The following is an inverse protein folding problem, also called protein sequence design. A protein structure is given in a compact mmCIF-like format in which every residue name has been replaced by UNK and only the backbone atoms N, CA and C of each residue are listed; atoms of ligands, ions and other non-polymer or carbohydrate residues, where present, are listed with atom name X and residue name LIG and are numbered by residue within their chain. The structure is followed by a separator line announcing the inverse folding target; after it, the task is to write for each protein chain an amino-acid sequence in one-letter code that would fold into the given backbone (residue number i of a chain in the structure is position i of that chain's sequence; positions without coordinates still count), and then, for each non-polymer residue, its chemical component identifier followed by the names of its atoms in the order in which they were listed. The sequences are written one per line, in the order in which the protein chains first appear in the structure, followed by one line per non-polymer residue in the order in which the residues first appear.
data_IF_795133731557
#
_entry.id   IF_795133731557
#
_cell.length_a   1.000
_cell.length_b   1.000
_cell.length_c   1.000
_cell.angle_alpha   90.00
_cell.angle_beta   90.00
_cell.angle_gamma   90.00
#
_symmetry.space_group_name_H-M   'P 1'
#
loop_
_entity.id
_entity.type
_entity.pdbx_description
1 polymer ?
#
# COMPACT_ATOMS: atom_id res chain seq x y z
N UNK A 1 0.25 23.16 -37.39
CA UNK A 1 -0.32 21.82 -37.06
C UNK A 1 -0.47 22.08 -35.79
N UNK A 2 -1.28 21.85 -35.00
CA UNK A 2 -1.47 21.31 -33.46
C UNK A 2 -1.04 20.30 -32.95
N UNK A 3 -0.29 20.42 -32.42
CA UNK A 3 0.60 18.81 -31.79
C UNK A 3 -0.80 17.97 -31.11
N UNK A 4 -0.66 16.33 -32.38
CA UNK A 4 -1.77 15.36 -32.00
C UNK A 4 -1.84 15.71 -30.84
N UNK A 5 -3.22 15.42 -29.78
CA UNK A 5 -3.31 15.44 -28.57
C UNK A 5 -3.31 13.88 -27.89
N UNK A 6 -2.45 12.87 -28.73
CA UNK A 6 -2.47 11.87 -28.70
C UNK A 6 -1.79 11.41 -27.27
N UNK A 7 -0.30 12.10 -26.79
CA UNK A 7 0.22 11.76 -25.93
C UNK A 7 0.01 12.54 -24.87
N UNK A 8 -0.53 12.10 -23.26
CA UNK A 8 -0.56 13.26 -22.32
C UNK A 8 0.24 12.78 -21.66
N UNK A 9 1.19 13.49 -20.43
CA UNK A 9 1.29 13.14 -19.46
C UNK A 9 0.53 12.99 -18.32
N UNK A 10 0.49 11.84 -17.85
CA UNK A 10 0.22 11.38 -16.58
C UNK A 10 0.44 10.73 -15.35
N UNK A 11 0.22 11.06 -14.77
CA UNK A 11 0.52 10.12 -13.43
C UNK A 11 0.16 8.83 -13.00
N UNK A 12 0.48 8.13 -13.45
CA UNK A 12 -0.32 6.09 -13.48
C UNK A 12 0.37 6.12 -12.26
N UNK A 13 -0.03 4.78 -11.49
CA UNK A 13 0.37 4.00 -10.32
C UNK A 13 1.18 2.74 -11.43
N UNK A 14 2.63 2.26 -10.88
CA UNK A 14 3.20 1.68 -11.87
C UNK A 14 3.90 0.45 -11.00
N UNK A 15 4.19 -1.00 -11.09
CA UNK A 15 5.35 -2.15 -10.62
C UNK A 15 6.17 -1.14 -10.86
N UNK A 16 7.41 -1.33 -9.67
CA UNK A 16 8.67 -1.13 -10.14
C UNK A 16 9.42 -1.33 -9.00
N UNK A 17 10.73 -1.83 -9.93
CA UNK A 17 11.73 -2.30 -9.25
C UNK A 17 12.52 -1.27 -8.72
N UNK A 18 12.40 -1.07 -7.48
CA UNK A 18 13.78 -0.38 -6.86
C UNK A 18 15.63 -0.51 -7.23
N UNK A 19 15.97 -1.79 -7.23
CA UNK A 19 16.91 -1.81 -7.15
C UNK A 19 17.32 -1.84 -8.93
N UNK A 20 16.34 -1.77 -9.86
CA UNK A 20 17.22 -1.46 -11.35
C UNK A 20 16.55 -0.06 -11.77
N UNK A 21 15.77 0.89 -10.82
CA UNK A 21 14.92 2.39 -10.86
C UNK A 21 14.42 1.93 -11.58
N UNK A 22 13.91 1.00 -12.60
CA UNK A 22 12.66 0.90 -13.56
C UNK A 22 11.43 0.26 -13.14
N UNK A 23 10.31 1.19 -14.22
CA UNK A 23 9.10 -0.27 -14.20
C UNK A 23 9.21 -1.18 -15.01
N UNK A 24 8.21 -1.77 -14.72
CA UNK A 24 7.93 -3.68 -15.01
C UNK A 24 7.11 -3.86 -14.97
N UNK A 25 6.35 -4.73 -16.63
CA UNK A 25 5.46 -5.02 -16.88
C UNK A 25 4.55 -6.04 -16.08
N UNK A 26 3.18 -6.10 -15.57
CA UNK A 26 2.80 -7.33 -14.87
C UNK A 26 2.88 -8.87 -16.08
N UNK A 27 3.68 -8.67 -16.67
CA UNK A 27 4.02 -9.94 -17.16
C UNK A 27 5.54 -10.64 -16.54
N UNK A 28 6.44 -8.94 -16.26
CA UNK A 28 7.71 -9.49 -15.35
C UNK A 28 7.48 -9.99 -14.00
N UNK A 29 5.98 -9.48 -13.35
CA UNK A 29 6.32 -10.12 -12.12
C UNK A 29 6.00 -11.67 -11.76
N UNK A 30 6.83 -12.10 -10.63
CA UNK A 30 6.21 -13.40 -10.46
C UNK A 30 6.17 -13.74 -8.80
N UNK A 31 5.36 -14.45 -8.54
CA UNK A 31 4.95 -14.58 -7.17
C UNK A 31 6.57 -15.85 -6.43
N UNK A 32 6.95 -15.36 -5.23
CA UNK A 32 8.11 -16.16 -4.61
C UNK A 32 7.06 -16.12 -3.02
N UNK A 33 7.07 -17.66 -2.66
CA UNK A 33 6.89 -17.91 -1.20
C UNK A 33 7.99 -17.43 -0.43
N UNK A 34 7.89 -16.42 0.49
CA UNK A 34 8.94 -16.14 1.36
C UNK A 34 8.84 -16.36 2.86
N UNK A 35 9.70 -16.14 3.75
CA UNK A 35 9.04 -15.93 4.97
C UNK A 35 9.31 -14.52 5.46
N UNK A 36 7.55 -14.41 6.00
CA UNK A 36 7.54 -12.75 6.48
C UNK A 36 6.91 -12.95 7.94
N UNK A 37 7.16 -11.78 8.38
CA UNK A 37 6.29 -11.55 9.93
C UNK A 37 4.84 -11.15 9.78
N UNK A 38 4.36 -11.93 10.33
CA UNK A 38 3.13 -11.21 10.17
C UNK A 38 2.50 -10.38 11.50
N UNK A 39 2.67 -9.78 12.28
CA UNK A 39 2.13 -8.76 13.26
C UNK A 39 1.22 -7.89 13.68
N UNK A 40 0.47 -8.60 14.80
CA UNK A 40 -0.78 -7.90 15.68
C UNK A 40 -0.54 -6.54 15.96
N UNK A 41 -0.81 -5.50 15.51
CA UNK A 41 -1.02 -4.06 15.93
C UNK A 41 -2.06 -3.62 16.75
N UNK A 42 -1.84 -3.31 18.01
CA UNK A 42 -2.89 -2.49 18.59
C UNK A 42 -3.20 -0.83 17.91
N UNK A 43 -4.17 -0.49 17.82
CA UNK A 43 -4.37 0.83 17.52
C UNK A 43 -6.04 0.95 18.21
N UNK A 44 -5.82 2.09 18.37
CA UNK A 44 -6.81 3.33 19.28
C UNK A 44 -7.99 3.84 18.72
N UNK A 45 -9.07 3.67 18.83
CA UNK A 45 -10.35 4.91 18.54
C UNK A 45 -10.55 5.87 19.38
N UNK A 46 -11.02 6.76 18.79
CA UNK A 46 -10.94 8.24 18.89
C UNK A 46 -11.77 8.41 20.80
N UNK A 47 -13.25 7.09 20.95
CA UNK A 47 -14.20 6.44 21.60
C UNK A 47 -12.63 5.96 23.00
N UNK A 48 -11.40 5.15 22.71
CA UNK A 48 -10.65 4.61 23.49
C UNK A 48 -10.08 3.30 23.42
N UNK A 49 -12.01 2.96 22.41
CA UNK A 49 -11.65 1.83 21.77
C UNK A 49 -10.51 0.96 21.39
N UNK A 50 -9.56 0.12 22.11
CA UNK A 50 -8.87 -0.68 21.44
C UNK A 50 -8.96 -1.64 19.82
N UNK A 51 -8.59 -2.23 19.16
CA UNK A 51 -8.60 -2.74 17.74
C UNK A 51 -6.94 -3.25 17.49
N UNK A 52 -6.78 -4.81 17.11
CA UNK A 52 -6.10 -5.33 16.65
C UNK A 52 -6.01 -5.14 14.73
N UNK A 53 -4.61 -5.13 14.17
CA UNK A 53 -4.67 -4.97 13.19
C UNK A 53 -3.27 -5.91 12.77
N UNK A 54 -3.90 -6.87 11.57
CA UNK A 54 -2.56 -7.87 11.32
C UNK A 54 -2.22 -7.23 10.09
N UNK A 55 -0.89 -7.00 9.97
CA UNK A 55 -0.10 -6.48 8.96
C UNK A 55 1.37 -7.45 8.83
N UNK A 56 1.65 -7.84 7.39
CA UNK A 56 2.55 -8.21 7.13
C UNK A 56 3.90 -7.08 6.42
N UNK A 57 3.58 -5.67 6.67
CA UNK A 57 3.65 -4.55 6.12
C UNK A 57 3.58 -3.70 7.53
N UNK A 58 4.35 -3.80 8.05
CA UNK A 58 4.10 -2.29 9.64
C UNK A 58 4.94 -0.98 8.88
N UNK A 59 5.87 -1.23 8.00
CA UNK A 59 6.83 -0.04 7.31
C UNK A 59 5.66 0.67 6.81
N UNK A 60 4.65 0.40 6.50
CA UNK A 60 3.37 1.34 5.63
C UNK A 60 2.32 1.81 6.70
N UNK A 61 2.41 1.26 7.97
CA UNK A 61 1.46 1.98 8.85
C UNK A 61 1.46 3.41 8.39
N UNK A 62 2.46 4.24 8.13
CA UNK A 62 2.36 5.86 7.97
C UNK A 62 1.39 6.11 6.64
N UNK A 63 1.38 4.56 5.70
CA UNK A 63 0.72 5.18 4.11
C UNK A 63 -0.63 4.67 4.52
N UNK A 64 -1.13 4.31 5.54
CA UNK A 64 -2.60 3.81 5.68
C UNK A 64 -3.69 5.29 5.53
N UNK A 65 -4.07 5.19 4.47
CA UNK A 65 -5.34 6.11 4.61
C UNK A 65 -6.44 5.91 4.78
N UNK A 66 -7.21 4.37 5.78
CA UNK A 66 -8.66 4.15 5.74
C UNK A 66 -7.81 2.47 6.22
N UNK A 67 -9.06 2.20 7.33
CA UNK A 67 -9.17 0.76 8.11
C UNK A 67 -10.70 0.59 7.64
N UNK A 68 -10.37 -0.80 7.04
CA UNK A 68 -11.70 -1.08 6.74
C UNK A 68 -12.16 -2.71 7.75
N UNK A 69 -12.91 -3.24 7.61
CA UNK A 69 -14.22 -4.23 8.08
C UNK A 69 -14.98 -4.31 6.91
N UNK A 70 -15.70 -5.76 6.98
CA UNK A 70 -16.27 -6.73 6.00
C UNK A 70 -17.39 -5.79 6.29
N UNK A 71 -18.41 -5.28 5.57
CA UNK A 71 -20.32 -4.73 5.77
C UNK A 71 -21.32 -6.10 6.40
N UNK A 72 -20.67 -7.44 6.67
CA UNK A 72 -21.53 -8.59 7.23
C UNK A 72 -20.52 -8.50 8.61
N UNK A 73 -19.47 -7.81 8.83
CA UNK A 73 -18.41 -8.88 10.34
C UNK A 73 -19.52 -7.89 11.63
N UNK A 74 -20.29 -8.32 12.24
CA UNK A 74 -20.64 -7.56 13.34
C UNK A 74 -20.18 -7.14 14.51
N UNK A 75 -18.65 -8.02 14.69
CA UNK A 75 -17.79 -7.34 15.21
C UNK A 75 -17.53 -6.07 15.28
N UNK A 76 -17.03 -5.35 14.03
CA UNK A 76 -16.62 -4.15 14.06
C UNK A 76 -17.98 -3.29 13.63
N UNK A 77 -19.13 -3.47 13.59
CA UNK A 77 -20.12 -2.51 12.99
C UNK A 77 -19.78 -1.25 13.92
N UNK A 78 -19.57 -1.10 15.29
CA UNK A 78 -20.03 -0.44 16.20
C UNK A 78 -18.60 0.49 15.82
N UNK A 79 -17.55 0.19 15.24
CA UNK A 79 -16.66 1.34 14.93
C UNK A 79 -16.78 2.04 13.91
N UNK A 80 -17.53 1.49 12.67
CA UNK A 80 -18.06 2.07 11.23
C UNK A 80 -17.80 3.56 11.30
N UNK A 81 -17.59 4.33 10.94
CA UNK A 81 -17.59 5.65 11.05
C UNK A 81 -16.52 6.73 11.90
N UNK A 82 -15.95 5.39 12.60
CA UNK A 82 -14.86 6.27 13.78
C UNK A 82 -13.98 6.90 13.21
N UNK A 83 -13.02 7.72 14.13
CA UNK A 83 -11.61 7.79 13.99
C UNK A 83 -10.58 6.44 14.83
N UNK A 84 -9.63 6.42 14.56
CA UNK A 84 -8.46 5.69 14.64
C UNK A 84 -7.41 5.91 14.54
N UNK A 85 -6.65 5.92 15.23
CA UNK A 85 -5.05 6.44 15.49
C UNK A 85 -3.94 5.79 14.84
N UNK A 86 -3.36 6.64 13.85
CA UNK A 86 -2.11 5.72 13.32
C UNK A 86 -1.13 5.17 14.41
N UNK A 87 -0.48 4.32 14.79
CA UNK A 87 0.49 4.07 15.45
C UNK A 87 1.78 4.75 14.38
N UNK A 88 3.02 4.85 14.97
CA UNK A 88 3.92 5.53 14.39
C UNK A 88 3.73 6.79 13.23
N UNK A 89 2.08 7.28 13.91
CA UNK A 89 2.17 8.43 13.02
C UNK A 89 2.80 9.77 13.81
N UNK A 90 3.47 10.68 12.00
CA UNK A 90 4.57 11.64 12.47
C UNK A 90 3.98 12.94 12.45
N UNK A 91 4.46 13.95 12.76
CA UNK A 91 4.29 15.61 12.27
C UNK A 91 4.10 15.93 11.49
N UNK A 92 3.11 16.43 10.36
CA UNK A 92 2.70 16.85 9.27
C UNK A 92 1.84 16.18 8.22
N UNK A 93 1.07 14.97 8.72
CA UNK A 93 0.00 14.12 8.11
C UNK A 93 -0.60 13.83 9.21
N UNK A 94 -2.48 12.90 8.58
CA UNK A 94 -3.15 13.10 9.86
C UNK A 94 -2.89 11.98 10.41
N UNK A 95 -3.16 11.85 11.98
CA UNK A 95 -2.37 11.32 12.85
C UNK A 95 -3.57 10.53 12.60
N UNK A 96 -5.08 10.28 12.90
CA UNK A 96 -5.91 9.69 12.44
C UNK A 96 -6.25 9.31 11.09
N UNK A 97 -7.05 8.14 10.66
CA UNK A 97 -8.01 7.45 9.87
C UNK A 97 -9.49 7.23 10.28
N UNK A 98 -10.44 7.30 9.00
CA UNK A 98 -11.68 6.61 9.19
C UNK A 98 -11.93 4.72 9.36
N UNK A 99 -12.67 4.40 10.27
CA UNK A 99 -13.11 3.21 9.90
C UNK A 99 -14.58 3.10 9.04
N UNK A 100 -13.92 2.45 7.82
CA UNK A 100 -15.35 2.78 6.62
C UNK A 100 -15.52 0.87 6.32
N UNK A 101 -16.61 0.57 5.86
CA UNK A 101 -16.90 -0.84 5.84
C UNK A 101 -16.34 -0.74 4.41
N UNK A 102 -15.91 -2.34 3.70
CA UNK A 102 -15.35 -2.54 2.74
C UNK A 102 -15.70 -4.37 2.20
N UNK A 103 -16.11 -4.32 0.66
CA UNK A 103 -16.52 -6.14 0.48
C UNK A 103 -14.96 -6.77 0.21
N UNK A 104 -14.68 -6.16 -0.06
CA UNK A 104 -12.98 -6.84 -0.13
C UNK A 104 -12.01 -7.33 1.29
N UNK A 105 -12.94 -6.78 2.56
CA UNK A 105 -12.21 -7.60 3.20
C UNK A 105 -12.35 -9.08 3.61
N UNK A 106 -11.60 -9.62 4.17
CA UNK A 106 -11.51 -11.31 4.28
C UNK A 106 -12.04 -11.51 5.57
N UNK A 107 -12.83 -11.56 6.49
CA UNK A 107 -13.63 -11.45 8.09
C UNK A 107 -12.69 -12.75 8.65
N UNK A 108 -12.49 -13.82 7.95
CA UNK A 108 -11.67 -14.48 8.06
C UNK A 108 -10.18 -14.41 8.02
N UNK A 109 -9.53 -13.83 7.85
CA UNK A 109 -8.26 -13.03 7.45
C UNK A 109 -7.59 -12.30 8.60
N UNK A 110 -6.63 -13.02 9.12
CA UNK A 110 -6.29 -12.44 10.81
C UNK A 110 -7.10 -11.94 11.38
N UNK A 111 -7.24 -10.63 12.49
CA UNK A 111 -8.30 -10.24 13.46
C UNK A 111 -9.58 -9.76 11.99
N UNK A 112 -9.99 -10.24 10.90
CA UNK A 112 -10.89 -9.50 10.17
C UNK A 112 -10.96 -7.96 9.82
N UNK A 113 -9.56 -7.37 10.24
CA UNK A 113 -10.14 -5.76 10.04
C UNK A 113 -8.75 -5.58 9.13
N UNK A 114 -8.40 -5.14 7.99
CA UNK A 114 -7.74 -4.56 7.16
C UNK A 114 -7.39 -2.84 7.02
N UNK A 115 -5.96 -2.77 6.97
CA UNK A 115 -5.38 -1.77 6.82
C UNK A 115 -4.65 -1.32 5.59
N UNK A 116 -5.82 -0.03 4.58
CA UNK A 116 -5.95 0.50 3.73
C UNK A 116 -4.36 1.25 3.01
N UNK A 117 -3.10 0.63 2.63
CA UNK A 117 -2.00 1.51 2.53
C UNK A 117 -2.53 2.27 0.67
N UNK A 118 -1.99 3.38 0.85
CA UNK A 118 -1.29 4.11 -0.45
C UNK A 118 -0.55 3.07 -0.83
N UNK A 119 -0.12 2.72 -1.81
CA UNK A 119 0.37 2.14 -3.08
C UNK A 119 1.16 0.67 -2.23
N UNK A 120 -0.27 -0.02 -1.11
CA UNK A 120 0.53 -1.19 -0.54
C UNK A 120 0.51 -2.32 -1.41
N UNK A 121 -0.32 -2.82 -1.84
CA UNK A 121 -0.70 -3.48 -3.33
C UNK A 121 -1.54 -3.08 -3.93
N UNK A 122 -2.52 -4.45 -5.06
CA UNK A 122 -3.12 -3.67 -6.28
C UNK A 122 -4.32 -3.59 -5.89
N UNK A 123 -4.83 -4.26 -4.53
CA UNK A 123 -6.16 -4.12 -4.02
C UNK A 123 -6.40 -3.10 -3.01
N UNK A 124 -5.27 -2.64 -2.76
CA UNK A 124 -4.96 -1.16 -1.91
C UNK A 124 -5.49 -0.23 -2.82
N UNK A 125 -4.65 -0.60 -3.73
CA UNK A 125 -4.42 0.95 -4.86
C UNK A 125 -5.83 0.79 -5.16
N UNK A 126 -7.06 -0.22 -5.80
CA UNK A 126 -8.80 0.01 -6.21
C UNK A 126 -9.61 0.36 -4.97
N UNK A 127 -9.32 -0.08 -3.84
CA UNK A 127 -9.74 0.38 -2.54
C UNK A 127 -9.70 1.92 -2.90
N UNK A 128 -8.61 1.93 -2.62
CA UNK A 128 -8.39 4.01 -2.17
C UNK A 128 -9.18 4.86 -3.52
N UNK A 129 -9.06 3.86 -4.69
CA UNK A 129 -9.78 4.98 -6.07
C UNK A 129 -11.21 4.77 -5.82
N UNK A 130 -11.89 3.92 -5.37
CA UNK A 130 -13.45 3.46 -5.01
C UNK A 130 -14.07 4.45 -3.87
N UNK A 131 -12.73 4.49 -2.50
CA UNK A 131 -13.21 5.65 -1.67
C UNK A 131 -12.69 6.94 -2.10
N UNK A 132 -12.53 7.37 -3.03
CA UNK A 132 -11.84 8.41 -3.74
C UNK A 132 -10.73 8.73 -2.77
N UNK A 133 -9.91 8.40 -1.95
CA UNK A 133 -9.04 8.74 -1.05
C UNK A 133 -7.35 9.03 -2.32
N UNK A 134 -7.00 10.36 -1.40
CA UNK A 134 -5.60 11.08 -1.92
C UNK A 134 -5.12 10.35 -1.75
N UNK A 135 -3.92 9.78 -2.96
CA UNK A 135 -2.44 8.67 -2.29
C UNK A 135 -1.81 9.37 -2.16
N UNK A 136 -0.49 9.11 -1.51
CA UNK A 136 0.47 9.44 -1.24
C UNK A 136 1.74 8.63 -1.11
N UNK A 137 2.69 9.31 -1.39
CA UNK A 137 4.05 7.76 -1.53
C UNK A 137 4.79 7.79 -0.63
N UNK A 138 4.86 6.58 0.17
CA UNK A 138 5.91 6.36 1.23
C UNK A 138 6.95 5.82 1.19
N UNK A 139 7.13 4.99 -0.25
CA UNK A 139 8.41 4.58 -1.03
C UNK A 139 8.81 5.28 -2.12
N UNK A 140 9.81 5.88 -1.74
CA UNK A 140 10.27 6.79 -3.09
C UNK A 140 11.51 6.09 -4.31
N UNK A 141 11.61 6.32 -5.20
CA UNK A 141 12.86 6.16 -6.48
C UNK A 141 13.56 4.73 -6.00
N UNK A 142 14.43 5.54 -4.49
CA UNK A 142 15.54 4.69 -4.37
C UNK A 142 15.21 3.26 -3.71
N UNK A 143 13.95 2.96 -3.66
CA UNK A 143 13.15 1.65 -2.50
C UNK A 143 13.37 2.20 -0.99
N UNK A 144 13.35 3.80 -0.38
CA UNK A 144 13.84 4.56 0.56
C UNK A 144 12.58 4.85 1.40
N UNK A 145 12.15 4.93 2.42
CA UNK A 145 11.19 5.48 2.96
C UNK A 145 11.14 7.39 3.06
N UNK A 146 10.07 7.62 2.31
CA UNK A 146 9.71 9.07 1.87
C UNK A 146 9.65 10.01 3.84
N UNK A 147 9.72 11.46 3.83
CA UNK A 147 9.06 12.26 4.80
C UNK A 147 7.89 11.40 5.49
N UNK A 148 7.33 11.06 4.86
CA UNK A 148 6.17 10.92 5.42
C UNK A 148 6.04 9.27 6.89
N UNK A 149 7.12 8.72 6.21
CA UNK A 149 7.21 8.06 7.08
C UNK A 149 8.02 8.15 8.59
N UNK A 150 7.98 9.04 8.77
CA UNK A 150 8.88 9.62 9.91
C UNK A 150 10.16 9.19 10.71
N UNK A 151 9.90 8.27 11.55
CA UNK A 151 11.22 8.20 12.20
C UNK A 151 12.03 6.94 11.50
N UNK A 152 10.92 6.37 10.47
CA UNK A 152 11.73 5.68 9.30
C UNK A 152 12.28 6.11 8.32
N UNK A 153 11.88 7.36 7.71
CA UNK A 153 12.59 8.34 6.92
C UNK A 153 13.56 7.88 6.36
N UNK A 154 14.13 7.70 4.75
CA UNK A 154 15.00 7.36 4.68
C UNK A 154 15.61 6.12 4.62
N UNK A 155 15.33 5.13 5.46
CA UNK A 155 15.45 3.98 5.64
C UNK A 155 15.31 3.31 3.86
N UNK A 156 15.53 2.07 4.25
CA UNK A 156 15.47 1.14 3.02
C UNK A 156 13.95 0.06 3.44
N UNK A 157 13.21 -0.19 2.59
CA UNK A 157 11.97 -0.86 3.06
C UNK A 157 11.91 -1.85 4.28
N UNK A 158 13.22 -2.97 4.06
CA UNK A 158 13.68 -3.87 4.82
C UNK A 158 14.03 -3.39 6.34
N UNK A 159 14.36 -2.23 6.59
CA UNK A 159 15.09 -1.39 7.98
C UNK A 159 13.97 -0.78 8.18
N UNK A 160 13.22 -0.23 7.59
CA UNK A 160 12.33 0.46 7.93
C UNK A 160 10.89 -0.71 9.04
N UNK A 161 10.48 -1.94 8.14
CA UNK A 161 9.90 -2.68 8.66
C UNK A 161 10.60 -3.22 10.17
N UNK A 162 11.59 -3.58 10.08
CA UNK A 162 12.50 -4.27 10.94
C UNK A 162 12.52 -3.35 12.64
N UNK A 163 12.83 -2.03 11.71
CA UNK A 163 12.34 -0.71 13.10
C UNK A 163 11.31 -0.40 13.16
N UNK A 164 10.25 -0.77 12.58
CA UNK A 164 8.58 -0.25 12.91
C UNK A 164 8.41 -1.60 13.80
N UNK A 165 8.68 -2.54 13.71
CA UNK A 165 8.36 -3.56 14.81
C UNK A 165 9.04 -3.14 16.53
N UNK A 166 9.91 -2.79 16.31
CA UNK A 166 11.07 -2.49 17.62
C UNK A 166 10.03 -1.09 18.12
N UNK A 167 9.70 -0.22 17.32
CA UNK A 167 9.37 1.29 17.44
C UNK A 167 7.35 0.33 18.49
N UNK A 168 6.83 -0.38 17.38
CA UNK A 168 5.98 -0.48 18.11
C UNK A 168 5.83 -1.31 19.24
N UNK A 169 6.84 -2.47 19.60
CA UNK A 169 7.30 -3.14 20.50
C UNK A 169 7.24 -2.41 21.92
N UNK A 170 8.32 -0.91 21.73
CA UNK A 170 8.71 -0.12 22.82
C UNK A 170 7.68 0.27 23.09
N UNK A 171 6.62 1.15 22.40
CA UNK A 171 5.41 1.57 22.66
C UNK A 171 4.18 0.84 23.44
N UNK A 172 4.65 -0.62 22.94
CA UNK A 172 3.51 -1.66 24.20
C UNK A 172 2.33 -1.72 23.09
N UNK A 173 2.22 -1.38 21.53
CA UNK A 173 1.45 -1.72 20.49
C UNK A 173 1.49 -2.98 20.12
N UNK A 174 3.04 -3.35 20.11
CA UNK A 174 3.14 -4.89 19.36
C UNK A 174 1.91 -5.53 20.47
N UNK A 175 1.41 -6.60 19.67
CA UNK A 175 0.49 -7.54 20.59
C UNK A 175 1.00 -9.29 20.14
N UNK A 176 1.37 -9.50 19.12
CA UNK A 176 2.16 -10.85 18.17
C UNK A 176 2.82 -10.34 17.30
N UNK A 177 3.82 -11.49 17.25
CA UNK A 177 4.47 -11.44 15.87
C UNK A 177 4.85 -13.24 15.49
N UNK A 178 4.20 -13.47 14.74
CA UNK A 178 4.93 -15.00 14.32
C UNK A 178 5.15 -14.66 12.53
N UNK A 179 5.83 -16.01 12.56
CA UNK A 179 6.82 -16.15 11.28
C UNK A 179 5.43 -16.61 9.91
N UNK A 180 5.17 -16.46 8.97
CA UNK A 180 4.05 -17.17 8.17
C UNK A 180 5.16 -16.83 6.62
N UNK A 181 4.96 -18.10 6.04
CA UNK A 181 4.94 -18.09 4.39
C UNK A 181 4.17 -17.29 3.51
N UNK A 182 4.56 -16.59 2.71
CA UNK A 182 3.74 -15.41 2.11
C UNK A 182 4.03 -15.32 0.46
N UNK A 183 3.31 -15.43 -0.65
CA UNK A 183 3.65 -15.14 -1.71
C UNK A 183 4.11 -13.78 -2.31
N UNK A 184 4.80 -13.03 -2.30
CA UNK A 184 5.38 -11.96 -2.36
C UNK A 184 6.46 -11.65 -3.91
N UNK A 185 5.18 -10.76 -4.32
CA UNK A 185 5.50 -10.23 -5.51
C UNK A 185 7.23 -10.02 -6.06
N UNK A 186 7.63 -10.61 -7.10
CA UNK A 186 9.14 -10.13 -7.43
C UNK A 186 9.39 -10.04 -8.72
N UNK A 187 10.52 -9.07 -9.01
CA UNK A 187 10.89 -8.87 -10.66
C UNK A 187 11.33 -10.28 -10.79
N UNK A 188 10.84 -10.75 -12.36
CA UNK A 188 11.46 -12.16 -12.35
C UNK A 188 12.73 -12.03 -12.69
N UNK A 189 13.30 -11.19 -13.31
CA UNK A 189 14.93 -10.71 -13.43
C UNK A 189 16.05 -11.23 -12.13
N UNK A 190 15.47 -10.63 -10.87
CA UNK A 190 16.29 -10.05 -9.99
C UNK A 190 15.39 -11.23 -8.86
N UNK A 191 14.36 -11.22 -8.73
CA UNK A 191 13.64 -12.25 -7.75
C UNK A 191 13.48 -10.89 -6.36
N UNK A 192 13.79 -9.50 -6.63
CA UNK A 192 13.63 -8.52 -5.87
C UNK A 192 12.42 -7.93 -5.46
N UNK A 193 11.60 -7.96 -4.27
CA UNK A 193 10.64 -7.65 -4.10
C UNK A 193 10.34 -6.16 -4.96
N UNK A 194 9.02 -6.06 -5.95
CA UNK A 194 8.46 -4.70 -6.27
C UNK A 194 7.89 -3.78 -4.96
N UNK A 195 7.94 -2.89 -6.15
CA UNK A 195 7.14 -1.82 -5.28
C UNK A 195 5.94 -1.05 -6.11
N UNK A 196 5.12 -0.54 -5.27
CA UNK A 196 3.92 -0.13 -5.97
C UNK A 196 4.12 1.82 -6.02
N UNK A 197 4.38 2.48 -7.19
CA UNK A 197 5.26 4.16 -7.33
C UNK A 197 3.99 4.63 -8.01
N UNK A 198 3.61 5.96 -7.65
CA UNK A 198 3.64 6.96 -8.65
C UNK A 198 4.85 7.32 -9.86
N UNK A 199 4.36 7.20 -10.93
CA UNK A 199 5.45 8.06 -12.13
C UNK A 199 5.14 8.82 -13.24
N UNK A 200 5.33 10.28 -13.44
CA UNK A 200 4.70 10.43 -14.29
C UNK A 200 5.59 9.98 -15.89
N UNK A 201 4.91 9.16 -16.72
CA UNK A 201 5.35 8.64 -18.14
C UNK A 201 4.10 9.47 -18.80
N UNK A 202 5.00 8.97 -20.44
CA UNK A 202 3.89 9.16 -21.65
C UNK A 202 3.06 8.07 -21.87
N UNK A 203 1.95 8.72 -21.55
CA UNK A 203 0.90 7.61 -22.51
C UNK A 203 -0.05 8.32 -23.59
N UNK A 204 -0.46 7.07 -24.45
CA UNK A 204 -0.79 7.07 -25.59
C UNK A 204 -2.04 7.00 -25.66
N UNK A 205 -2.93 7.06 -25.90
CA UNK A 205 -4.56 7.37 -26.41
C UNK A 205 -4.84 6.24 -27.22
N UNK A 206 -5.22 5.03 -26.59
CA UNK A 206 -5.28 4.19 -28.02
C UNK A 206 -7.16 4.04 -28.13
N UNK A 207 -7.00 5.46 -29.56
CA UNK A 207 -8.54 5.65 -30.19
C UNK A 207 -9.71 4.39 -30.61
N UNK A 208 -10.36 3.81 -30.27
CA UNK A 208 -11.42 3.07 -31.07
C UNK A 208 -11.21 2.61 -32.34
N UNK A 209 -10.89 3.30 -33.00
CA UNK A 209 -10.42 3.45 -34.38
C UNK A 209 -9.54 2.69 -34.87
N UNK A 210 -9.28 1.24 -35.35
CA UNK A 210 -8.04 0.79 -35.90
C UNK A 210 -7.69 1.64 -37.26
N UNK A 211 -6.55 2.40 -36.59
CA UNK A 211 -5.76 2.52 -37.78
C UNK A 211 -5.27 1.90 -38.56
N UNK A 212 -5.21 1.90 -39.64
CA UNK A 212 -4.96 0.78 -40.62
C UNK A 212 -3.79 1.50 -41.03
N UNK A 213 -2.73 1.03 -40.86
CA UNK A 213 -1.37 1.45 -41.11
C UNK A 213 -1.01 1.15 -42.49
N UNK A 214 -1.42 1.55 -43.84
CA UNK A 214 -1.06 1.19 -44.62
C UNK A 214 0.89 1.50 -45.04
N UNK A 215 0.92 0.33 -44.57
CA UNK A 215 2.86 0.35 -44.70
C UNK A 215 2.98 0.04 -46.77
N UNK A 216 3.36 1.52 -46.89
CA UNK A 216 3.87 1.37 -48.32
C UNK A 216 5.39 0.47 -48.16
N UNK A 217 5.41 -0.28 -49.16
CA UNK A 217 6.37 -1.23 -50.09
C UNK A 217 6.87 -0.48 -50.85
#
# INVERSE_FOLDING_TARGET
PTPSSAASDVYKRQIYDPVEGTTIADAEVERLSRKTRLVDVRWTCDDGTELVISTTRPELICACGVVVVHPDDDRYQHLVGQRISLPLATDGRATSVEVMQHPSVKSEFGTGVLMVCSFGDQNDVAVFRELGLTPFQAIDLDGKMTKVAGPLHGMTVLEARARAIELLETDGRLVQSVEREQDVPVSERRKTPVAFIRLKEWWVRQTRRRVRMRVRL
#
